data_IF_409760242038
#
_entry.id   IF_409760242038
#
_cell.length_a   1.000
_cell.length_b   1.000
_cell.length_c   1.000
_cell.angle_alpha   90.00
_cell.angle_beta   90.00
_cell.angle_gamma   90.00
#
_symmetry.space_group_name_H-M   'P 1'
#
loop_
_entity.id
_entity.type
_entity.pdbx_description
1 polymer ?
#
# COMPACT_ATOMS: atom_id res chain seq x y z
N UNK A 1 -29.86 40.19 -1.69
CA UNK A 1 -29.13 38.83 -0.82
C UNK A 1 -27.62 38.85 -0.35
N UNK A 2 -27.09 38.47 0.61
CA UNK A 2 -25.89 38.45 0.59
C UNK A 2 -25.24 36.95 0.11
N UNK A 3 -23.79 37.15 -0.46
CA UNK A 3 -23.53 35.80 -0.87
C UNK A 3 -22.39 34.92 -0.46
N UNK A 4 -22.92 33.68 -0.44
CA UNK A 4 -21.51 32.48 0.73
C UNK A 4 -20.43 33.32 1.09
N UNK A 5 -19.58 33.51 2.06
CA UNK A 5 -18.42 34.12 2.48
C UNK A 5 -17.34 32.75 2.50
N UNK A 6 -18.02 31.65 1.96
CA UNK A 6 -16.76 30.79 2.15
C UNK A 6 -16.04 31.12 1.00
N UNK A 7 -14.32 30.67 1.33
CA UNK A 7 -13.32 31.32 0.62
C UNK A 7 -12.40 29.77 0.57
N UNK A 8 -12.14 29.60 -0.84
CA UNK A 8 -10.44 28.66 -0.53
C UNK A 8 -9.59 29.64 -0.36
N UNK A 9 -8.20 29.00 -0.46
CA UNK A 9 -6.97 29.48 -0.46
C UNK A 9 -6.36 29.71 -1.81
N UNK A 10 -6.72 29.28 -2.76
CA UNK A 10 -6.90 29.92 -3.91
C UNK A 10 -7.44 30.28 -4.75
N UNK A 11 -8.48 31.35 -3.59
CA UNK A 11 -9.40 32.14 -4.39
C UNK A 11 -10.78 31.79 -5.05
N UNK A 12 -10.94 30.83 -4.93
CA UNK A 12 -12.28 29.98 -5.57
C UNK A 12 -13.51 30.63 -4.34
N UNK A 13 -14.61 30.99 -4.86
CA UNK A 13 -15.30 31.45 -3.24
C UNK A 13 -17.04 30.63 -4.04
N UNK A 14 -17.74 30.35 -2.92
CA UNK A 14 -19.32 30.27 -3.25
C UNK A 14 -20.29 31.22 -3.96
N UNK A 15 -20.90 30.54 -4.75
CA UNK A 15 -21.86 31.47 -5.27
C UNK A 15 -23.36 31.48 -4.85
N UNK A 16 -23.37 30.35 -3.57
CA UNK A 16 -24.72 30.60 -3.09
C UNK A 16 -25.21 31.40 -2.02
N UNK A 17 -26.47 31.46 -2.36
CA UNK A 17 -27.12 32.68 -1.38
C UNK A 17 -26.50 32.08 0.43
N UNK A 18 -26.28 33.67 1.35
CA UNK A 18 -25.75 33.00 2.04
C UNK A 18 -27.05 32.85 3.08
N UNK A 19 -27.17 32.04 4.41
CA UNK A 19 -28.11 32.15 5.41
C UNK A 19 -27.57 32.71 6.54
N UNK A 20 -27.84 31.95 7.77
CA UNK A 20 -27.80 32.55 9.16
C UNK A 20 -25.99 33.17 9.91
N UNK A 21 -25.49 32.15 9.16
CA UNK A 21 -24.31 32.24 9.64
C UNK A 21 -23.00 33.11 8.40
N UNK A 22 -23.47 33.74 7.63
CA UNK A 22 -22.71 33.99 6.18
C UNK A 22 -22.38 32.91 5.44
N UNK A 23 -23.14 31.92 5.60
CA UNK A 23 -22.70 30.68 4.74
C UNK A 23 -23.98 29.88 4.11
N UNK A 24 -23.73 29.45 2.94
CA UNK A 24 -24.72 28.51 2.49
C UNK A 24 -24.63 27.73 3.37
N UNK A 25 -25.92 26.94 3.04
CA UNK A 25 -26.24 25.48 3.33
C UNK A 25 -25.25 24.55 3.24
N UNK A 26 -24.68 24.36 2.45
CA UNK A 26 -23.51 23.12 1.61
C UNK A 26 -22.65 23.30 2.64
N UNK A 27 -21.62 25.08 3.03
CA UNK A 27 -21.03 25.27 3.74
C UNK A 27 -20.43 25.57 5.11
N UNK A 28 -21.95 25.58 5.70
CA UNK A 28 -22.38 25.96 7.44
C UNK A 28 -22.12 24.60 7.79
N UNK A 29 -21.09 24.24 8.91
CA UNK A 29 -20.98 23.47 9.75
C UNK A 29 -21.83 23.25 10.67
N UNK A 30 -23.01 24.08 10.94
CA UNK A 30 -24.23 24.05 12.40
C UNK A 30 -25.43 23.47 10.79
N UNK A 31 -25.79 23.36 9.85
CA UNK A 31 -26.78 23.08 9.35
C UNK A 31 -26.63 21.47 9.04
N UNK A 32 -27.67 20.63 9.16
CA UNK A 32 -28.16 19.49 8.85
C UNK A 32 -28.26 18.68 7.74
N UNK A 33 -28.14 18.22 7.25
CA UNK A 33 -28.63 17.77 5.41
C UNK A 33 -29.21 16.21 5.52
N UNK A 34 -30.05 15.82 7.02
CA UNK A 34 -31.11 14.73 7.15
C UNK A 34 -32.17 14.33 6.59
N UNK A 35 -32.33 15.30 5.47
CA UNK A 35 -33.72 14.81 4.50
C UNK A 35 -33.41 14.20 3.61
N UNK A 36 -34.62 13.81 3.08
CA UNK A 36 -34.70 12.58 2.33
C UNK A 36 -34.30 13.06 0.64
N UNK A 37 -34.30 14.45 0.53
CA UNK A 37 -33.67 14.94 -0.82
C UNK A 37 -32.70 15.52 -0.67
N UNK A 38 -31.58 15.34 0.51
CA UNK A 38 -30.26 15.92 0.54
C UNK A 38 -29.49 15.45 -0.65
N UNK A 39 -29.38 14.17 -1.02
CA UNK A 39 -29.13 13.65 -1.75
C UNK A 39 -29.10 14.31 -3.08
N UNK A 40 -30.21 14.16 -3.68
CA UNK A 40 -30.90 14.94 -4.66
C UNK A 40 -30.38 16.45 -4.85
N UNK A 41 -30.52 17.19 -4.19
CA UNK A 41 -30.14 18.50 -3.87
C UNK A 41 -28.71 18.70 -3.84
N UNK A 42 -27.89 17.48 -3.78
CA UNK A 42 -26.46 17.58 -3.31
C UNK A 42 -25.65 17.15 -5.18
N UNK A 43 -26.57 16.27 -5.55
CA UNK A 43 -26.63 16.21 -6.66
C UNK A 43 -26.86 17.20 -7.91
N UNK A 44 -27.86 18.04 -7.77
CA UNK A 44 -28.26 18.70 -8.49
C UNK A 44 -26.67 20.02 -8.54
N UNK A 45 -26.68 20.58 -7.09
CA UNK A 45 -25.34 21.40 -6.76
C UNK A 45 -24.19 21.03 -7.53
N UNK A 46 -24.15 20.03 -7.39
CA UNK A 46 -22.77 19.12 -7.88
C UNK A 46 -22.74 19.36 -9.62
N UNK A 47 -23.58 19.38 -10.13
CA UNK A 47 -23.65 18.67 -11.58
C UNK A 47 -23.71 20.57 -11.93
N UNK A 48 -24.07 21.55 -11.48
CA UNK A 48 -24.52 22.96 -11.59
C UNK A 48 -22.69 23.96 -11.87
N UNK A 49 -21.90 22.86 -11.17
CA UNK A 49 -20.45 23.47 -11.26
C UNK A 49 -20.18 24.11 -9.53
N UNK A 50 -21.34 23.70 -8.70
CA UNK A 50 -21.08 24.30 -7.65
C UNK A 50 -19.57 23.82 -6.46
N UNK A 51 -19.12 24.83 -5.98
CA UNK A 51 -18.31 24.72 -5.57
C UNK A 51 -17.95 23.50 -4.31
N UNK A 52 -17.13 22.63 -4.79
CA UNK A 52 -17.44 20.94 -3.88
C UNK A 52 -15.99 20.95 -2.94
N UNK A 53 -15.68 22.32 -2.78
CA UNK A 53 -14.33 22.30 -1.18
C UNK A 53 -15.00 22.67 -0.06
N UNK A 54 -14.70 21.53 1.07
CA UNK A 54 -15.23 22.14 1.96
C UNK A 54 -16.68 22.11 2.67
N UNK A 55 -17.00 20.91 2.06
CA UNK A 55 -18.68 20.79 2.02
C UNK A 55 -19.05 20.00 3.48
N UNK A 56 -19.74 20.43 4.16
CA UNK A 56 -20.07 20.33 5.33
C UNK A 56 -21.42 19.13 5.50
N UNK A 57 -20.77 17.92 5.31
CA UNK A 57 -22.22 17.07 5.01
C UNK A 57 -22.19 15.99 6.56
N UNK A 58 -21.41 15.95 7.28
CA UNK A 58 -21.53 15.18 8.75
C UNK A 58 -23.20 15.08 9.35
N UNK A 59 -22.92 13.58 8.83
CA UNK A 59 -24.01 13.17 9.25
C UNK A 59 -25.43 12.90 7.83
N UNK A 60 -24.92 13.64 7.20
CA UNK A 60 -26.16 13.83 5.87
C UNK A 60 -26.83 12.70 5.68
N UNK A 61 -27.99 12.61 5.08
CA UNK A 61 -28.85 11.35 4.57
C UNK A 61 -28.36 11.75 3.40
N UNK A 62 -27.46 10.97 2.17
CA UNK A 62 -26.86 10.92 0.82
C UNK A 62 -27.21 9.15 0.30
N UNK A 63 -28.07 8.39 0.24
CA UNK A 63 -28.48 7.32 0.19
C UNK A 63 -28.91 7.37 -1.55
N UNK A 64 -28.46 6.85 -2.05
CA UNK A 64 -28.31 6.67 -3.56
C UNK A 64 -27.66 8.07 -4.39
N UNK A 65 -27.21 8.88 -3.50
CA UNK A 65 -26.42 9.58 -4.15
C UNK A 65 -25.60 9.12 -5.87
N UNK A 66 -25.95 10.44 -6.40
CA UNK A 66 -25.36 9.59 -8.06
C UNK A 66 -24.35 11.02 -8.24
N UNK A 67 -23.11 10.55 -8.12
CA UNK A 67 -21.99 11.61 -8.62
C UNK A 67 -21.22 10.93 -9.66
N UNK A 68 -21.77 10.44 -10.34
CA UNK A 68 -21.21 9.72 -11.93
C UNK A 68 -20.94 11.03 -12.98
N UNK A 69 -20.03 11.03 -13.53
CA UNK A 69 -20.01 12.41 -14.32
C UNK A 69 -19.80 11.50 -15.25
N UNK A 70 -21.30 11.78 -16.11
CA UNK A 70 -21.07 11.65 -17.59
C UNK A 70 -20.64 12.41 -18.97
N UNK A 71 -20.13 13.67 -18.80
CA UNK A 71 -19.77 14.66 -19.97
C UNK A 71 -18.11 14.18 -19.54
N UNK A 72 -17.36 13.57 -18.38
CA UNK A 72 -15.73 13.66 -18.44
C UNK A 72 -15.63 12.32 -18.04
N UNK A 73 -14.57 11.76 -18.86
CA UNK A 73 -13.99 10.22 -18.80
C UNK A 73 -13.27 10.52 -16.43
N UNK A 74 -13.37 12.11 -16.09
CA UNK A 74 -12.99 12.04 -14.72
C UNK A 74 -14.09 12.45 -14.08
N UNK A 75 -14.25 11.72 -12.50
CA UNK A 75 -15.43 11.95 -11.98
C UNK A 75 -15.17 13.07 -11.40
N UNK A 76 -16.12 13.89 -10.51
CA UNK A 76 -16.41 14.82 -9.48
C UNK A 76 -15.40 15.43 -8.46
N UNK A 77 -14.86 16.25 -8.53
CA UNK A 77 -13.63 16.24 -7.54
C UNK A 77 -13.80 16.90 -6.12
N UNK A 78 -14.05 16.15 -5.17
CA UNK A 78 -14.73 17.07 -3.58
C UNK A 78 -13.46 16.69 -2.67
N UNK A 79 -13.54 18.30 -2.17
CA UNK A 79 -12.10 18.49 -1.33
C UNK A 79 -12.35 18.73 0.19
N UNK A 80 -11.70 18.56 0.85
CA UNK A 80 -11.97 18.76 1.87
C UNK A 80 -13.20 18.59 2.43
N UNK A 81 -14.30 18.11 2.20
CA UNK A 81 -15.29 17.68 2.60
C UNK A 81 -15.57 16.80 3.85
N UNK A 82 -16.44 17.24 4.34
CA UNK A 82 -16.80 16.22 5.83
C UNK A 82 -18.48 15.55 6.05
N UNK A 83 -17.97 14.58 5.45
CA UNK A 83 -18.69 13.36 5.25
C UNK A 83 -19.01 12.86 6.35
N UNK A 84 -18.24 12.72 7.82
CA UNK A 84 -18.60 11.94 8.92
C UNK A 84 -20.01 11.30 9.30
N UNK A 85 -20.26 10.35 9.50
CA UNK A 85 -20.94 9.34 9.74
C UNK A 85 -22.14 10.42 8.65
N UNK A 86 -21.88 10.60 7.42
CA UNK A 86 -22.97 10.22 6.39
C UNK A 86 -23.45 9.44 5.89
N UNK A 87 -24.34 8.71 5.23
CA UNK A 87 -25.01 7.35 5.10
C UNK A 87 -25.08 7.61 3.12
N UNK A 88 -24.25 7.09 2.47
CA UNK A 88 -23.64 6.86 1.01
C UNK A 88 -24.43 5.79 0.38
N UNK A 89 -25.57 4.91 1.00
CA UNK A 89 -25.92 3.90 0.90
C UNK A 89 -26.14 3.23 -0.21
N UNK A 90 -25.82 2.41 -1.16
CA UNK A 90 -26.26 2.63 -2.81
C UNK A 90 -25.44 3.55 -3.73
N UNK A 91 -25.05 4.77 -3.14
CA UNK A 91 -24.42 5.59 -3.54
C UNK A 91 -23.90 5.01 -5.04
N UNK A 92 -24.33 5.95 -6.18
CA UNK A 92 -23.30 5.79 -7.59
C UNK A 92 -22.20 6.66 -7.55
N UNK A 93 -20.94 6.46 -7.24
CA UNK A 93 -19.65 7.16 -6.92
C UNK A 93 -18.75 6.53 -7.42
N UNK A 94 -19.09 6.10 -8.98
CA UNK A 94 -17.92 5.43 -9.98
C UNK A 94 -17.06 6.90 -10.25
N UNK A 95 -15.63 6.20 -10.65
CA UNK A 95 -14.30 7.51 -10.71
C UNK A 95 -14.84 8.88 -9.63
N UNK A 96 -15.11 8.77 -8.61
CA UNK A 96 -15.36 9.99 -8.03
C UNK A 96 -13.75 9.95 -7.16
N UNK A 97 -13.38 11.10 -7.31
CA UNK A 97 -12.51 11.63 -6.46
C UNK A 97 -12.57 12.36 -5.54
N UNK A 98 -12.13 11.93 -4.49
CA UNK A 98 -11.80 13.15 -3.22
C UNK A 98 -10.35 12.91 -2.76
N UNK A 99 -10.04 14.43 -2.27
CA UNK A 99 -8.84 14.76 -1.73
C UNK A 99 -9.15 15.55 -0.67
N UNK A 100 -8.39 14.93 0.63
CA UNK A 100 -8.40 15.67 1.86
C UNK A 100 -9.50 15.41 2.51
N UNK A 101 -10.78 15.33 3.64
CA UNK A 101 -11.65 15.90 3.97
C UNK A 101 -11.47 14.11 5.09
N UNK A 102 -13.23 13.99 5.31
CA UNK A 102 -13.53 12.89 6.13
C UNK A 102 -14.74 11.92 5.51
N UNK A 103 -14.74 10.53 5.36
CA UNK A 103 -15.52 9.61 5.38
C UNK A 103 -15.48 8.36 6.65
N UNK A 104 -14.49 9.23 7.91
CA UNK A 104 -15.06 8.35 9.12
C UNK A 104 -16.29 8.22 9.28
N UNK A 105 -16.51 7.02 9.56
CA UNK A 105 -17.46 6.11 9.97
C UNK A 105 -18.99 6.66 9.29
N UNK A 106 -18.57 6.61 7.61
CA UNK A 106 -20.00 6.64 6.43
C UNK A 106 -20.47 5.07 6.33
N UNK A 107 -21.59 5.26 5.93
CA UNK A 107 -22.24 4.45 5.74
C UNK A 107 -21.88 4.23 4.04
N UNK A 108 -21.23 3.31 3.51
CA UNK A 108 -20.95 3.24 1.65
C UNK A 108 -21.57 1.62 1.37
N UNK A 109 -22.56 1.31 2.56
CA UNK A 109 -22.80 0.20 2.02
C UNK A 109 -23.32 -0.19 0.62
N UNK A 110 -23.73 -1.01 -0.11
CA UNK A 110 -24.31 -1.37 -0.98
C UNK A 110 -23.62 0.06 -2.42
N UNK A 111 -22.72 0.84 -2.47
CA UNK A 111 -22.45 1.74 -2.61
C UNK A 111 -21.47 1.33 -4.03
N UNK A 112 -21.43 2.22 -5.44
CA UNK A 112 -20.23 1.87 -6.19
C UNK A 112 -19.16 2.83 -6.24
N UNK A 113 -17.83 2.57 -5.62
CA UNK A 113 -16.55 3.12 -5.55
C UNK A 113 -15.31 3.05 -6.93
N UNK A 114 -15.85 2.40 -7.89
CA UNK A 114 -15.26 1.65 -8.89
C UNK A 114 -14.41 2.60 -9.39
N UNK A 115 -13.02 2.73 -9.71
CA UNK A 115 -12.21 3.76 -10.10
C UNK A 115 -12.17 4.51 -9.12
N UNK A 116 -12.49 4.72 -8.17
CA UNK A 116 -12.57 6.11 -7.08
C UNK A 116 -11.42 6.69 -6.51
N UNK A 117 -10.87 7.72 -6.56
CA UNK A 117 -9.69 7.77 -6.20
C UNK A 117 -10.20 8.77 -4.76
N UNK A 118 -9.52 8.01 -3.48
CA UNK A 118 -9.34 8.53 -2.20
C UNK A 118 -8.16 8.89 -1.51
N UNK A 119 -7.90 9.92 -1.90
CA UNK A 119 -6.48 10.67 -1.39
C UNK A 119 -6.29 11.44 -0.44
N UNK A 120 -5.62 11.27 0.90
CA UNK A 120 -5.84 12.01 1.93
C UNK A 120 -7.40 12.03 2.95
N UNK A 121 -8.19 11.27 2.62
CA UNK A 121 -9.36 10.90 3.28
C UNK A 121 -9.35 10.33 4.29
N UNK A 122 -9.92 10.68 5.63
CA UNK A 122 -10.25 9.53 6.51
C UNK A 122 -10.71 8.50 6.16
N UNK A 123 -10.60 7.46 6.26
CA UNK A 123 -11.56 6.30 6.17
C UNK A 123 -11.58 5.83 7.08
N UNK A 124 -11.28 6.20 8.35
CA UNK A 124 -11.21 5.01 9.87
C UNK A 124 -13.40 4.88 9.93
N UNK A 125 -13.26 3.10 10.59
CA UNK A 125 -14.62 3.02 10.70
C UNK A 125 -15.82 3.12 9.57
N UNK A 126 -15.52 3.12 8.26
CA UNK A 126 -16.41 2.97 7.22
C UNK A 126 -16.83 1.97 7.16
N UNK A 127 -18.62 1.55 6.62
CA UNK A 127 -19.08 0.69 6.19
C UNK A 127 -18.83 0.13 5.09
N UNK A 128 -18.63 -1.11 4.80
CA UNK A 128 -17.84 -1.66 3.33
C UNK A 128 -18.74 -2.67 2.71
N UNK A 129 -19.80 -2.90 3.54
CA UNK A 129 -21.12 -4.29 3.33
C UNK A 129 -21.35 -4.09 1.47
N UNK A 130 -20.59 -4.97 0.45
CA UNK A 130 -21.25 -5.22 -0.22
C UNK A 130 -20.89 -4.11 -1.34
N UNK A 131 -19.69 -2.85 -0.87
CA UNK A 131 -19.81 -1.71 -1.26
C UNK A 131 -18.08 -2.18 -2.92
N UNK A 132 -18.41 -1.76 -4.04
CA UNK A 132 -17.92 -2.24 -5.31
C UNK A 132 -16.69 -1.62 -5.44
N UNK A 133 -15.36 -2.36 -5.25
CA UNK A 133 -14.06 -1.35 -4.59
C UNK A 133 -13.09 -1.51 -6.23
N UNK A 134 -13.40 -1.97 -7.25
CA UNK A 134 -12.58 -2.60 -7.91
C UNK A 134 -11.80 -1.34 -8.72
N UNK A 135 -10.26 -1.40 -8.57
CA UNK A 135 -9.78 -0.40 -9.54
C UNK A 135 -10.09 1.26 -8.32
N UNK A 136 -10.57 0.94 -7.21
CA UNK A 136 -10.11 1.81 -6.35
C UNK A 136 -8.61 2.23 -5.60
N UNK A 137 -8.82 3.54 -5.36
CA UNK A 137 -7.12 4.06 -5.28
C UNK A 137 -7.40 4.97 -3.71
N UNK A 138 -6.85 4.27 -2.65
CA UNK A 138 -6.32 4.89 -1.54
C UNK A 138 -5.11 5.91 -1.23
N UNK A 139 -4.59 6.43 -2.40
CA UNK A 139 -3.11 6.74 -2.85
C UNK A 139 -1.90 5.67 -1.93
N UNK A 140 -0.55 6.28 -1.99
CA UNK A 140 0.36 4.81 -1.44
C UNK A 140 -0.19 4.88 0.06
N UNK A 141 -0.76 5.21 0.46
CA UNK A 141 -0.43 5.38 2.04
C UNK A 141 -1.66 5.81 2.70
N UNK A 142 -2.95 5.78 3.68
CA UNK A 142 -3.48 6.51 3.96
C UNK A 142 -2.94 7.38 4.68
N UNK A 143 -3.97 8.43 5.20
CA UNK A 143 -3.50 9.46 5.72
C UNK A 143 -2.83 9.64 7.38
N UNK A 144 -3.74 8.63 8.23
CA UNK A 144 -2.93 8.01 9.21
C UNK A 144 -1.48 7.29 9.19
N UNK A 145 -1.48 6.84 8.33
CA UNK A 145 0.16 5.97 8.10
C UNK A 145 1.13 7.40 7.98
N UNK A 146 0.75 8.19 7.00
CA UNK A 146 1.31 9.52 6.87
C UNK A 146 1.76 9.86 7.89
N UNK A 147 0.40 10.67 8.90
CA UNK A 147 0.56 11.15 10.16
C UNK A 147 2.00 10.98 11.29
N UNK A 148 1.47 9.51 11.32
CA UNK A 148 2.12 8.44 12.11
C UNK A 148 3.34 8.64 12.00
N UNK A 149 4.33 8.71 10.54
CA UNK A 149 5.51 8.79 9.93
C UNK A 149 6.19 10.17 10.76
N UNK A 150 5.43 11.26 10.26
CA UNK A 150 5.64 12.58 10.68
C UNK A 150 5.91 12.87 11.74
N UNK A 151 4.95 12.33 13.08
CA UNK A 151 4.69 12.22 14.13
C UNK A 151 6.06 12.36 15.00
N UNK A 152 6.73 13.15 15.99
CA UNK A 152 7.69 13.17 16.76
C UNK A 152 7.60 12.02 17.80
N UNK A 153 6.18 12.45 18.51
CA UNK A 153 5.76 11.68 19.52
C UNK A 153 5.47 10.56 19.77
N UNK A 154 6.57 9.21 19.82
CA UNK A 154 6.58 8.04 20.04
C UNK A 154 5.30 7.06 20.66
N UNK A 155 4.31 7.76 21.89
CA UNK A 155 3.26 7.34 22.42
C UNK A 155 1.91 7.92 20.99
N UNK A 156 1.97 9.04 20.64
CA UNK A 156 1.14 9.95 19.63
C UNK A 156 1.41 8.97 18.53
N UNK A 157 2.35 8.46 17.72
CA UNK A 157 2.34 8.15 16.69
C UNK A 157 2.47 6.31 16.60
N UNK A 158 1.93 5.55 17.66
CA UNK A 158 1.56 4.38 18.17
C UNK A 158 -0.38 4.73 18.08
N UNK A 159 -0.73 5.70 18.38
CA UNK A 159 -1.74 5.74 18.21
C UNK A 159 -2.45 5.78 16.39
N UNK A 160 -1.57 6.74 15.99
CA UNK A 160 -1.81 6.97 14.45
C UNK A 160 -1.55 5.62 13.43
N UNK A 161 -0.33 4.83 14.06
CA UNK A 161 -0.62 3.27 13.61
C UNK A 161 -1.63 2.41 13.82
N UNK A 162 -2.31 2.29 14.93
CA UNK A 162 -3.70 1.87 15.31
C UNK A 162 -4.56 1.89 14.40
N UNK A 163 -4.97 3.40 14.04
CA UNK A 163 -5.65 3.90 13.24
C UNK A 163 -5.39 3.70 12.27
N UNK A 164 -4.18 3.68 11.41
CA UNK A 164 -4.01 2.93 10.00
C UNK A 164 -3.91 1.24 10.17
N UNK A 165 -3.74 0.69 10.78
CA UNK A 165 -4.15 -0.80 10.94
C UNK A 165 -5.29 -1.08 10.86
N UNK A 166 -6.08 -0.34 11.83
CA UNK A 166 -7.69 -0.40 11.57
C UNK A 166 -8.79 -0.48 10.13
N UNK A 167 -7.52 0.92 9.85
CA UNK A 167 -8.05 1.50 8.07
C UNK A 167 -7.78 -0.17 7.32
N UNK A 168 -6.33 -0.24 7.32
CA UNK A 168 -5.90 -1.66 5.95
C UNK A 168 -6.58 -2.27 6.84
N UNK A 169 -7.38 -3.03 7.27
CA UNK A 169 -7.95 -3.98 7.66
C UNK A 169 -8.98 -3.76 7.00
N UNK A 170 -10.10 -2.83 7.65
CA UNK A 170 -11.21 -2.99 6.76
C UNK A 170 -11.10 -2.70 5.66
N UNK A 171 -10.46 -2.17 4.60
CA UNK A 171 -10.23 -2.04 3.69
C UNK A 171 -9.28 -3.67 2.72
N UNK A 172 -8.79 -4.30 3.91
CA UNK A 172 -8.57 -5.97 3.22
C UNK A 172 -9.80 -6.59 3.00
N UNK A 173 -10.64 -6.97 4.13
CA UNK A 173 -11.82 -7.13 4.19
C UNK A 173 -12.52 -7.18 3.45
N UNK A 174 -12.89 -5.52 2.82
CA UNK A 174 -13.57 -5.32 2.22
C UNK A 174 -13.62 -6.39 0.40
N UNK A 175 -12.25 -5.63 0.36
CA UNK A 175 -11.41 -6.38 -1.19
C UNK A 175 -11.67 -7.90 -1.24
N UNK A 176 -11.59 -8.46 0.35
CA UNK A 176 -11.40 -9.85 0.17
C UNK A 176 -13.11 -10.81 -0.13
N UNK A 177 -13.49 -9.74 0.74
CA UNK A 177 -15.22 -10.05 0.24
C UNK A 177 -15.74 -9.95 -1.81
N UNK A 178 -14.55 -9.44 -2.55
CA UNK A 178 -14.71 -9.06 -3.65
C UNK A 178 -14.17 -9.68 -4.33
N UNK A 179 -13.30 -10.28 -4.02
CA UNK A 179 -12.19 -11.70 -4.54
C UNK A 179 -11.32 -10.54 -5.41
N UNK A 180 -10.95 -9.15 -4.83
CA UNK A 180 -10.08 -8.25 -5.42
C UNK A 180 -8.90 -8.48 -4.78
N UNK A 181 -7.77 -9.61 -5.55
CA UNK A 181 -6.84 -10.53 -3.91
C UNK A 181 -5.76 -9.44 -4.68
N UNK A 182 -5.50 -9.00 -5.48
CA UNK A 182 -4.34 -8.23 -5.66
C UNK A 182 -4.22 -6.78 -4.64
N UNK A 183 -5.65 -6.03 -4.43
CA UNK A 183 -5.80 -4.62 -3.60
C UNK A 183 -5.50 -5.62 -2.23
N UNK A 184 -6.15 -6.82 -1.85
CA UNK A 184 -6.11 -7.31 -0.59
C UNK A 184 -5.08 -7.70 -0.36
N UNK A 185 -3.99 -8.30 -1.14
CA UNK A 185 -2.65 -8.22 -0.92
C UNK A 185 -1.74 -7.57 -0.54
N UNK A 186 -1.91 -5.96 -1.04
CA UNK A 186 -1.24 -4.77 -0.63
C UNK A 186 -2.10 -4.25 1.05
N UNK A 187 -2.76 -4.16 1.09
CA UNK A 187 -3.54 -4.11 2.35
C UNK A 187 -3.24 -4.70 3.54
N UNK A 188 -2.82 -6.28 3.54
CA UNK A 188 -2.34 -7.40 4.32
C UNK A 188 -0.68 -6.51 4.55
N UNK A 189 0.14 -6.94 3.84
CA UNK A 189 1.15 -6.31 4.10
C UNK A 189 1.11 -4.52 4.83
N UNK A 190 0.33 -3.74 4.15
CA UNK A 190 0.55 -2.17 5.29
C UNK A 190 -0.04 -2.70 6.62
N UNK A 191 -1.65 -3.84 6.88
CA UNK A 191 -2.17 -3.96 7.83
C UNK A 191 -0.73 -4.28 9.05
N UNK A 192 -0.01 -5.60 8.80
CA UNK A 192 1.57 -5.64 9.10
C UNK A 192 2.03 -5.03 9.28
N UNK A 193 2.88 -4.24 8.50
CA UNK A 193 3.71 -2.73 8.79
C UNK A 193 3.00 -2.24 9.94
N UNK A 194 2.02 -1.78 9.94
CA UNK A 194 1.82 -1.16 11.29
C UNK A 194 1.27 -1.42 11.96
N UNK A 195 0.93 -2.79 12.31
CA UNK A 195 0.87 -3.87 13.76
C UNK A 195 2.36 -3.83 14.01
N UNK A 196 3.60 -3.69 13.01
CA UNK A 196 5.28 -4.09 13.79
C UNK A 196 5.26 -2.76 14.29
N UNK A 197 4.95 -1.49 13.70
CA UNK A 197 5.48 0.00 14.38
C UNK A 197 4.87 0.32 15.40
N UNK A 198 4.04 -0.24 16.01
CA UNK A 198 3.21 -0.13 17.22
C UNK A 198 4.45 -0.66 18.18
N UNK A 199 4.97 -1.68 17.87
CA UNK A 199 6.18 -2.71 18.71
C UNK A 199 7.44 -1.25 19.03
N UNK A 200 8.29 -1.87 20.43
CA UNK A 200 8.84 -1.16 20.77
C UNK A 200 10.21 -1.40 20.08
N UNK A 201 11.02 -0.68 19.49
CA UNK A 201 12.52 -0.50 18.91
C UNK A 201 12.98 -1.88 18.58
N UNK A 202 13.57 -2.37 20.15
CA UNK A 202 14.38 -3.29 20.94
C UNK A 202 14.21 -4.44 20.60
N UNK A 203 12.47 -4.86 19.86
CA UNK A 203 11.66 -5.80 20.38
C UNK A 203 12.05 -7.31 19.74
N UNK A 204 12.46 -8.41 19.67
CA UNK A 204 12.88 -9.12 19.39
C UNK A 204 11.17 -9.59 18.26
N UNK A 205 10.15 -9.40 18.56
CA UNK A 205 9.27 -9.81 17.60
C UNK A 205 9.32 -8.17 16.22
N UNK A 206 9.57 -7.00 16.56
CA UNK A 206 9.47 -6.13 16.02
C UNK A 206 10.78 -6.55 14.84
N UNK A 207 12.22 -7.10 15.17
CA UNK A 207 13.02 -7.67 14.06
C UNK A 207 12.57 -9.10 13.79
N UNK A 208 11.96 -10.39 14.10
CA UNK A 208 11.35 -11.11 13.09
C UNK A 208 10.11 -10.35 12.15
N UNK A 209 9.43 -9.48 12.60
CA UNK A 209 8.46 -9.18 11.70
C UNK A 209 8.98 -8.40 11.06
N UNK A 210 10.16 -7.56 11.05
CA UNK A 210 10.96 -6.82 10.27
C UNK A 210 11.52 -7.24 8.70
N UNK A 211 12.51 -8.52 9.60
CA UNK A 211 13.34 -9.83 8.40
C UNK A 211 12.06 -10.10 8.10
N UNK A 212 10.85 -10.80 8.18
CA UNK A 212 9.69 -11.32 6.93
C UNK A 212 9.82 -10.57 5.99
N UNK A 213 9.07 -9.08 6.40
CA UNK A 213 8.75 -8.36 5.53
C UNK A 213 9.99 -8.16 4.23
N UNK A 214 11.33 -8.29 4.54
CA UNK A 214 12.60 -7.52 3.99
C UNK A 214 12.68 -8.67 3.00
N UNK A 215 11.94 -10.04 3.06
CA UNK A 215 12.50 -11.59 2.58
C UNK A 215 10.86 -11.72 1.36
N UNK A 216 10.05 -11.43 2.48
CA UNK A 216 8.84 -11.90 1.32
C UNK A 216 7.42 -11.95 1.36
N UNK A 217 7.82 -9.86 2.01
CA UNK A 217 6.82 -8.81 2.13
C UNK A 217 5.63 -9.82 2.68
N UNK A 218 5.82 -10.25 3.92
CA UNK A 218 4.78 -11.25 4.37
C UNK A 218 4.04 -12.26 3.87
N UNK A 219 4.98 -13.18 3.02
CA UNK A 219 4.52 -13.67 1.95
C UNK A 219 3.40 -13.67 0.85
N UNK A 220 3.14 -11.87 0.38
CA UNK A 220 2.38 -11.56 -0.65
C UNK A 220 3.28 -10.74 -1.80
N UNK A 221 4.53 -10.84 -1.91
CA UNK A 221 5.07 -10.35 -2.58
C UNK A 221 6.83 -11.25 -2.95
N UNK A 222 6.41 -11.93 -3.87
CA UNK A 222 7.58 -13.26 -4.49
C UNK A 222 8.51 -13.00 -5.31
N UNK A 223 8.54 -11.55 -5.71
CA UNK A 223 9.61 -11.09 -6.40
C UNK A 223 10.87 -10.46 -5.60
N UNK A 224 10.02 -10.48 -4.14
CA UNK A 224 11.06 -9.77 -3.02
C UNK A 224 12.24 -11.43 -2.95
N UNK A 225 11.47 -12.16 -2.83
CA UNK A 225 12.25 -13.70 -2.44
C UNK A 225 13.68 -13.93 -3.62
N UNK A 226 12.58 -13.85 -4.95
CA UNK A 226 13.73 -14.00 -6.24
C UNK A 226 14.75 -13.04 -6.11
N UNK A 227 14.77 -11.24 -5.90
CA UNK A 227 15.99 -10.76 -5.75
C UNK A 227 16.55 -11.20 -4.53
N UNK A 228 16.53 -11.52 -3.84
CA UNK A 228 16.72 -12.15 -2.17
C UNK A 228 18.03 -12.86 -2.85
N UNK A 229 17.30 -14.41 -3.61
CA UNK A 229 18.40 -15.17 -4.09
C UNK A 229 19.34 -14.59 -5.29
N UNK A 230 19.17 -13.78 -6.11
CA UNK A 230 20.14 -13.19 -6.77
C UNK A 230 20.86 -12.66 -6.26
N UNK A 231 20.56 -11.60 -5.30
CA UNK A 231 21.35 -11.01 -4.34
C UNK A 231 22.42 -12.53 -3.68
N UNK A 232 22.15 -12.93 -2.93
CA UNK A 232 22.73 -14.27 -2.31
C UNK A 232 23.65 -14.51 -2.94
N UNK A 233 23.35 -15.03 -4.17
CA UNK A 233 24.12 -15.81 -5.25
C UNK A 233 25.43 -14.78 -5.50
N UNK A 234 25.03 -13.65 -5.70
CA UNK A 234 25.91 -12.90 -6.50
C UNK A 234 26.83 -12.12 -5.17
N UNK A 235 26.78 -12.31 -4.20
CA UNK A 235 27.61 -11.74 -3.09
C UNK A 235 28.57 -12.89 -2.81
N UNK A 236 27.79 -14.51 -2.93
CA UNK A 236 28.75 -15.89 -2.35
C UNK A 236 29.35 -15.63 -3.76
N UNK A 237 29.31 -16.20 -4.60
CA UNK A 237 30.30 -15.25 -5.58
C UNK A 237 31.08 -14.35 -5.65
N UNK A 238 31.38 -13.44 -5.27
CA UNK A 238 32.60 -12.71 -5.16
C UNK A 238 33.13 -13.50 -3.75
N UNK A 239 32.40 -13.90 -3.04
CA UNK A 239 33.10 -14.74 -1.58
C UNK A 239 34.40 -15.74 -2.29
N UNK A 240 34.30 -16.38 -2.80
CA UNK A 240 34.20 -17.37 -3.79
C UNK A 240 35.62 -16.88 -4.37
N UNK A 241 35.46 -16.26 -5.19
CA UNK A 241 36.65 -15.32 -6.53
C UNK A 241 37.59 -14.46 -5.69
N UNK A 242 37.50 -14.32 -3.92
CA UNK A 242 38.52 -13.81 -2.84
C UNK A 242 38.56 -15.27 -2.18
N UNK A 243 38.05 -16.37 -1.62
CA UNK A 243 38.51 -17.64 -0.76
C UNK A 243 39.18 -18.09 -1.71
N UNK A 244 38.98 -18.83 -3.13
CA UNK A 244 39.51 -19.16 -3.98
C UNK A 244 38.64 -20.86 -4.38
N UNK A 245 38.29 -21.49 -5.45
CA UNK A 245 37.79 -22.16 -5.90
C UNK A 245 39.00 -23.48 -6.52
N UNK A 246 38.55 -25.06 -6.52
CA UNK A 246 39.15 -25.51 -7.20
C UNK A 246 38.58 -26.72 -7.94
N UNK A 247 39.30 -26.34 -9.28
CA UNK A 247 39.06 -26.70 -10.59
C UNK A 247 39.97 -27.74 -11.29
N UNK A 248 39.63 -29.03 -11.47
CA UNK A 248 40.70 -29.79 -12.59
C UNK A 248 41.74 -29.86 -12.17
N UNK A 249 42.53 -30.01 -10.83
CA UNK A 249 43.76 -30.25 -9.58
C UNK A 249 44.29 -28.91 -9.80
N UNK A 250 43.68 -27.74 -10.05
CA UNK A 250 44.17 -26.41 -9.95
C UNK A 250 43.41 -25.50 -9.03
N UNK A 251 43.92 -25.00 -8.18
CA UNK A 251 43.11 -23.90 -7.07
C UNK A 251 43.25 -22.46 -7.69
N UNK A 252 42.01 -22.10 -8.45
CA UNK A 252 42.06 -20.57 -9.04
C UNK A 252 41.48 -19.68 -7.84
N UNK A 253 42.31 -18.60 -7.86
CA UNK A 253 41.91 -17.38 -6.40
C UNK A 253 42.72 -16.28 -7.53
N UNK A 254 41.75 -15.23 -7.11
CA UNK A 254 42.15 -13.78 -7.75
C UNK A 254 43.53 -13.71 -7.77
N UNK A 255 44.44 -13.00 -8.69
CA UNK A 255 45.42 -12.65 -8.39
C UNK A 255 45.59 -11.02 -9.64
N UNK A 256 46.53 -10.30 -8.64
CA UNK A 256 45.70 -8.82 -9.07
C UNK A 256 47.14 -8.67 -9.99
N UNK A 257 48.31 -9.55 -10.10
CA UNK A 257 48.80 -9.13 -11.27
C UNK A 257 48.78 -9.76 -12.77
N UNK A 258 47.48 -10.76 -12.78
CA UNK A 258 47.17 -11.34 -13.86
C UNK A 258 45.81 -10.16 -15.15
N UNK A 259 45.76 -10.85 -15.77
CA UNK A 259 45.06 -10.54 -17.26
C UNK A 259 43.57 -9.97 -16.26
N UNK A 260 42.95 -8.93 -16.79
CA UNK A 260 41.80 -8.98 -16.39
C UNK A 260 40.74 -9.57 -16.99
N UNK A 261 41.09 -10.24 -18.36
CA UNK A 261 40.20 -11.36 -19.06
C UNK A 261 40.49 -12.54 -17.72
N UNK A 262 41.10 -12.70 -17.88
CA UNK A 262 41.43 -13.93 -16.45
C UNK A 262 40.73 -13.76 -15.30
N UNK A 263 40.57 -12.98 -14.85
CA UNK A 263 39.94 -13.25 -13.35
C UNK A 263 38.38 -12.08 -13.88
N UNK A 264 38.28 -11.94 -15.13
CA UNK A 264 36.80 -11.80 -15.64
C UNK A 264 36.22 -12.99 -15.68
N UNK A 265 36.89 -13.75 -16.68
CA UNK A 265 36.16 -15.23 -16.62
C UNK A 265 36.18 -16.33 -14.96
N UNK A 266 37.35 -16.15 -14.26
CA UNK A 266 36.81 -16.60 -13.60
C UNK A 266 35.97 -16.31 -12.19
N UNK A 267 35.51 -15.12 -12.03
CA UNK A 267 34.35 -14.55 -11.41
C UNK A 267 32.44 -15.38 -12.34
N UNK A 268 32.84 -15.21 -13.24
CA UNK A 268 31.68 -15.84 -13.89
C UNK A 268 31.71 -17.67 -13.44
N UNK A 269 32.78 -18.66 -13.30
CA UNK A 269 32.75 -19.55 -12.73
C UNK A 269 32.49 -19.83 -11.48
N UNK A 270 32.80 -18.98 -10.71
CA UNK A 270 32.63 -18.47 -9.17
C UNK A 270 30.84 -18.10 -9.03
N UNK A 271 30.85 -17.12 -10.09
CA UNK A 271 29.18 -17.14 -10.42
C UNK A 271 28.22 -18.97 -10.75
N UNK A 272 28.60 -19.34 -11.57
CA UNK A 272 27.88 -20.34 -12.03
C UNK A 272 28.26 -21.28 -10.86
N UNK A 273 29.35 -21.34 -9.96
CA UNK A 273 29.71 -22.36 -8.94
C UNK A 273 28.30 -22.00 -7.57
N UNK A 274 28.04 -20.73 -7.78
CA UNK A 274 27.11 -20.21 -6.43
C UNK A 274 25.74 -20.61 -7.22
N UNK A 275 25.52 -20.21 -8.16
CA UNK A 275 23.94 -20.75 -8.92
C UNK A 275 23.85 -22.64 -8.62
N UNK A 276 24.85 -23.51 -8.82
CA UNK A 276 24.48 -24.73 -8.47
C UNK A 276 25.03 -25.59 -7.13
N UNK A 277 25.38 -24.00 -6.61
CA UNK A 277 25.10 -24.32 -5.14
C UNK A 277 23.72 -24.10 -4.41
N UNK A 278 23.69 -23.23 -4.22
CA UNK A 278 22.26 -22.69 -4.11
C UNK A 278 21.43 -23.21 -4.31
N UNK A 279 20.94 -23.64 -6.12
CA UNK A 279 20.00 -24.60 -6.18
C UNK A 279 19.97 -25.97 -5.79
N UNK A 280 21.22 -26.13 -4.99
CA UNK A 280 21.74 -27.41 -4.25
C UNK A 280 22.01 -28.88 -5.47
N UNK A 281 22.44 -28.49 -6.73
CA UNK A 281 22.49 -29.41 -8.06
C UNK A 281 23.50 -30.46 -7.54
N UNK A 282 24.75 -29.58 -7.99
CA UNK A 282 26.33 -29.95 -7.41
C UNK A 282 26.67 -30.85 -8.41
N UNK A 283 27.12 -29.80 -9.61
CA UNK A 283 27.67 -31.05 -10.23
C UNK A 283 29.35 -31.56 -10.63
N UNK A 284 29.84 -31.40 -9.66
CA UNK A 284 30.70 -31.56 -8.89
C UNK A 284 32.80 -31.21 -9.68
N UNK A 285 31.86 -30.70 -10.51
CA UNK A 285 33.35 -30.00 -11.79
C UNK A 285 34.09 -28.81 -10.64
N UNK A 286 34.00 -28.37 -9.93
CA UNK A 286 33.91 -27.28 -8.74
C UNK A 286 34.06 -27.86 -7.51
N UNK A 287 35.24 -27.56 -6.72
CA UNK A 287 35.17 -27.66 -5.19
C UNK A 287 35.84 -26.89 -4.23
N UNK A 288 35.09 -26.46 -3.30
CA UNK A 288 35.23 -25.54 -2.35
C UNK A 288 36.83 -25.81 -1.14
N UNK A 289 37.31 -25.01 -1.11
CA UNK A 289 38.62 -25.20 -0.55
C UNK A 289 39.16 -24.31 0.83
N UNK A 290 39.00 -24.53 2.05
CA UNK A 290 39.27 -23.71 3.13
C UNK A 290 38.07 -23.20 3.54
N UNK A 291 38.26 -21.88 3.51
CA UNK A 291 36.89 -20.98 4.11
C UNK A 291 35.49 -20.96 3.34
N UNK A 292 35.66 -21.45 1.66
CA UNK A 292 35.08 -21.30 1.03
C UNK A 292 33.90 -22.11 1.43
N UNK A 293 34.06 -23.32 2.07
CA UNK A 293 33.80 -24.41 2.25
C UNK A 293 32.02 -24.25 3.48
N UNK A 294 32.59 -23.21 4.21
CA UNK A 294 31.72 -22.70 5.36
C UNK A 294 30.33 -22.10 4.66
N UNK A 295 30.59 -21.36 3.58
CA UNK A 295 30.00 -20.51 2.68
C UNK A 295 29.46 -21.18 1.93
N UNK A 296 29.88 -21.95 0.95
CA UNK A 296 28.87 -23.53 0.49
C UNK A 296 27.57 -24.17 1.07
N UNK A 297 28.67 -24.49 2.46
CA UNK A 297 27.06 -24.79 3.00
C UNK A 297 26.39 -24.12 3.33
N UNK A 298 26.07 -22.61 3.61
CA UNK A 298 25.06 -21.61 4.13
C UNK A 298 24.59 -21.34 3.47
N UNK A 299 25.39 -21.32 2.15
CA UNK A 299 24.56 -20.67 0.34
C UNK A 299 23.54 -22.47 0.57
N UNK A 300 24.18 -23.52 0.17
CA UNK A 300 23.37 -24.32 0.40
C UNK A 300 22.13 -24.73 1.16
N UNK A 301 22.29 -24.44 2.05
CA UNK A 301 21.14 -24.41 3.27
C UNK A 301 19.86 -23.18 2.52
N UNK A 302 20.56 -22.12 2.76
CA UNK A 302 19.82 -20.87 2.73
C UNK A 302 19.43 -21.13 1.46
N UNK A 303 19.60 -21.44 0.22
CA UNK A 303 18.85 -22.02 -1.12
C UNK A 303 17.88 -23.18 -1.21
N UNK A 304 18.10 -23.68 -0.54
CA UNK A 304 16.93 -25.12 -0.01
C UNK A 304 15.83 -24.34 0.36
N UNK A 305 15.67 -23.65 1.38
CA UNK A 305 14.96 -23.05 2.43
C UNK A 305 14.31 -21.72 1.31
N UNK A 306 15.02 -20.82 0.66
CA UNK A 306 14.60 -20.42 -0.32
C UNK A 306 13.68 -20.54 -1.11
N UNK A 307 13.95 -21.40 -2.01
CA UNK A 307 13.38 -22.06 -3.35
C UNK A 307 11.86 -22.53 -2.66
N UNK A 308 11.81 -23.29 -1.76
CA UNK A 308 10.81 -23.42 -0.79
C UNK A 308 9.81 -22.29 -0.72
N UNK A 309 10.49 -21.33 0.09
CA UNK A 309 9.62 -20.35 0.13
C UNK A 309 8.71 -19.41 -0.79
N UNK A 310 9.97 -19.50 -1.87
CA UNK A 310 9.67 -19.08 -2.82
C UNK A 310 8.35 -19.75 -3.68
N UNK A 311 8.18 -21.20 -3.61
CA UNK A 311 6.78 -21.75 -4.26
C UNK A 311 5.85 -21.64 -2.85
N UNK A 312 5.94 -21.46 -1.76
CA UNK A 312 4.56 -21.10 -1.00
C UNK A 312 4.42 -19.55 -1.44
N UNK A 313 5.21 -18.86 -1.55
CA UNK A 313 4.27 -17.76 -1.60
C UNK A 313 4.12 -17.09 -2.70
N UNK A 314 4.51 -17.84 -4.15
CA UNK A 314 3.79 -17.93 -5.60
C UNK A 314 2.79 -18.90 -5.48
N UNK A 315 2.72 -19.88 -5.04
CA UNK A 315 1.51 -20.61 -4.93
C UNK A 315 0.07 -19.62 -4.27
N UNK A 316 0.50 -19.60 -2.78
CA UNK A 316 -0.46 -18.25 -1.97
C UNK A 316 -0.89 -17.04 -2.77
N UNK A 317 0.09 -16.42 -3.56
CA UNK A 317 -0.23 -14.93 -4.44
C UNK A 317 -1.00 -15.87 -5.54
N UNK A 318 -1.12 -16.96 -6.36
CA UNK A 318 -2.47 -17.09 -7.18
C UNK A 318 -3.12 -17.48 -7.12
N UNK A 319 -3.57 -19.05 -5.90
CA UNK A 319 -4.92 -19.10 -5.27
C UNK A 319 -5.42 -18.28 -4.10
N UNK A 320 -4.62 -16.99 -3.78
CA UNK A 320 -5.90 -16.36 -3.42
C UNK A 320 -6.43 -15.53 -4.17
#
# INVERSE_FOLDING_TARGET
MAMCRYLVADGRHCSEEAGEHDLCHWHDPHHTHQEARSAEALEQYVRAGGLCHGLQLSRANLAGLNLVNKESDQGFLLEQCNLYRANLRGGHLYGLRMKGGSLMKADLSDANLQCATLDDVNLLGIRWHNTRLDNMQTGKRVMQDRKGRRERDPKQARIWFKEAEETYRDLRKASEAQGIFTMSGNYIQQELTMRRLQLPFWSTQRFTSWVVDLFCGYGEAPMRVVLFSLLLIFICSIFYFFCGLHFQGEHLIYQPGAPLEQNAIFLLECLYYSVVTFTTLGYGDFTPVGLSRIFAAFEAFTGSFTLALFVVVFVKKMTR
#
